data_IF_776297650497
#
_entry.id   IF_776297650497
#
_cell.length_a   1.000
_cell.length_b   1.000
_cell.length_c   1.000
_cell.angle_alpha   90.00
_cell.angle_beta   90.00
_cell.angle_gamma   90.00
#
_symmetry.space_group_name_H-M   'P 1'
#
loop_
_entity.id
_entity.type
_entity.pdbx_description
1 polymer ?
#
# COMPACT_ATOMS: atom_id res chain seq x y z
N UNK A 1 -21.03 26.70 -3.25
CA UNK A 1 -21.83 25.72 -3.49
C UNK A 1 -20.34 24.30 -3.03
N UNK A 2 -20.58 23.81 -1.83
CA UNK A 2 -20.06 22.79 -1.84
C UNK A 2 -20.14 21.79 -2.70
N UNK A 3 -19.64 21.13 -3.68
CA UNK A 3 -19.69 20.32 -4.72
C UNK A 3 -19.52 19.23 -4.08
N UNK A 4 -20.90 18.42 -3.10
CA UNK A 4 -20.66 17.59 -2.17
C UNK A 4 -20.59 15.74 -3.31
N UNK A 5 -19.43 15.81 -3.38
CA UNK A 5 -19.39 14.31 -3.96
C UNK A 5 -19.94 13.40 -3.30
N UNK A 6 -20.71 12.56 -3.88
CA UNK A 6 -21.22 11.35 -3.67
C UNK A 6 -19.90 10.28 -3.31
N UNK A 7 -20.28 9.49 -2.16
CA UNK A 7 -19.03 8.20 -1.57
C UNK A 7 -18.85 7.40 -3.14
N UNK A 8 -20.04 7.25 -3.37
CA UNK A 8 -19.46 6.14 -4.96
C UNK A 8 -18.33 6.76 -5.95
N UNK A 9 -18.60 8.26 -6.45
CA UNK A 9 -17.46 9.05 -7.15
C UNK A 9 -16.42 9.31 -6.08
N UNK A 10 -16.15 9.18 -5.02
CA UNK A 10 -14.92 9.33 -4.17
C UNK A 10 -14.51 7.89 -4.41
N UNK A 11 -15.16 7.19 -4.34
CA UNK A 11 -14.55 5.42 -4.31
C UNK A 11 -14.09 5.10 -5.64
N UNK A 12 -14.53 5.52 -6.60
CA UNK A 12 -14.28 5.08 -8.27
C UNK A 12 -12.87 6.13 -8.50
N UNK A 13 -12.85 7.49 -7.61
CA UNK A 13 -11.68 8.57 -7.77
C UNK A 13 -10.26 7.62 -7.07
N UNK A 14 -10.34 7.03 -5.75
CA UNK A 14 -9.45 6.47 -4.80
C UNK A 14 -9.43 5.02 -5.45
N UNK A 15 -10.08 4.32 -6.35
CA UNK A 15 -10.02 2.98 -7.11
C UNK A 15 -9.06 3.07 -8.45
N UNK A 16 -9.63 4.42 -9.32
CA UNK A 16 -8.75 5.06 -10.35
C UNK A 16 -6.98 5.86 -9.46
N UNK A 17 -7.02 6.00 -8.84
CA UNK A 17 -6.19 6.29 -7.91
C UNK A 17 -5.06 5.19 -7.82
N UNK A 18 -5.51 4.07 -7.06
CA UNK A 18 -4.95 3.13 -6.66
C UNK A 18 -4.44 2.39 -8.45
N UNK A 19 -5.43 2.01 -9.30
CA UNK A 19 -4.66 1.63 -10.58
C UNK A 19 -3.63 2.37 -10.81
N UNK A 20 -3.62 3.54 -11.15
CA UNK A 20 -2.70 4.31 -11.55
C UNK A 20 -1.60 4.20 -10.87
N UNK A 21 -1.62 4.13 -9.40
CA UNK A 21 -0.27 4.10 -8.53
C UNK A 21 0.40 2.18 -9.31
N UNK A 22 -0.58 1.71 -9.32
CA UNK A 22 0.00 0.41 -9.62
C UNK A 22 0.42 0.75 -10.90
N UNK A 23 0.18 0.96 -12.02
CA UNK A 23 0.73 1.09 -13.53
C UNK A 23 2.11 2.06 -12.91
N UNK A 24 2.36 2.91 -12.61
CA UNK A 24 3.58 3.70 -12.18
C UNK A 24 4.54 2.89 -11.09
N UNK A 25 4.14 1.93 -10.67
CA UNK A 25 4.69 1.18 -9.99
C UNK A 25 6.18 0.34 -11.16
N UNK A 26 4.93 -0.29 -12.06
CA UNK A 26 5.37 -1.07 -12.73
C UNK A 26 6.41 -0.41 -13.68
N UNK A 27 5.82 0.71 -14.49
CA UNK A 27 6.92 1.24 -15.08
C UNK A 27 7.75 1.55 -14.41
N UNK A 28 7.93 2.44 -13.39
CA UNK A 28 9.61 1.96 -12.59
C UNK A 28 10.36 0.88 -12.10
N UNK A 29 9.85 -0.30 -12.04
CA UNK A 29 10.25 -1.87 -11.67
C UNK A 29 10.95 -2.09 -13.38
N UNK A 30 10.15 -1.86 -14.59
CA UNK A 30 10.63 -1.67 -16.07
C UNK A 30 12.00 -1.04 -16.19
N UNK A 31 11.52 0.46 -15.62
CA UNK A 31 13.35 1.38 -15.69
C UNK A 31 14.35 1.01 -14.79
N UNK A 32 14.02 0.57 -13.57
CA UNK A 32 14.91 -0.25 -12.76
C UNK A 32 15.67 -1.26 -13.51
N UNK A 33 15.18 -1.77 -14.06
CA UNK A 33 15.68 -2.89 -14.70
C UNK A 33 16.47 -2.41 -15.58
N UNK A 34 15.71 -2.20 -16.80
CA UNK A 34 16.55 -1.65 -18.14
C UNK A 34 17.76 -0.52 -17.46
N UNK A 35 18.12 0.07 -16.27
CA UNK A 35 19.36 0.47 -16.32
C UNK A 35 20.20 0.00 -15.44
N UNK A 36 20.04 -1.53 -14.90
CA UNK A 36 20.82 -2.28 -13.76
C UNK A 36 21.74 -2.38 -14.56
N UNK A 37 22.28 -2.48 -15.65
CA UNK A 37 23.62 -3.00 -16.11
C UNK A 37 24.52 -1.91 -16.70
N UNK A 38 23.56 -0.45 -17.06
CA UNK A 38 24.27 0.93 -17.49
C UNK A 38 24.44 1.86 -16.05
N UNK A 39 23.91 1.70 -15.41
CA UNK A 39 23.78 2.95 -14.11
C UNK A 39 22.64 2.14 -13.06
N UNK A 40 23.85 1.84 -12.23
CA UNK A 40 22.92 0.95 -11.05
C UNK A 40 22.45 1.53 -10.53
N UNK A 41 23.47 3.26 -10.46
CA UNK A 41 22.51 4.28 -9.08
C UNK A 41 21.46 4.63 -9.72
N UNK A 42 21.08 5.17 -11.02
CA UNK A 42 19.49 5.35 -11.18
C UNK A 42 18.72 4.16 -10.98
N UNK A 43 19.27 2.59 -11.23
CA UNK A 43 18.32 1.57 -10.86
C UNK A 43 17.88 1.58 -9.60
N UNK A 44 18.47 2.28 -8.37
CA UNK A 44 18.38 2.36 -7.13
C UNK A 44 17.43 3.35 -6.86
N UNK A 45 17.73 4.74 -7.71
CA UNK A 45 16.20 5.52 -7.65
C UNK A 45 15.16 5.31 -8.60
N UNK A 46 15.19 4.43 -9.17
CA UNK A 46 13.94 3.89 -10.17
C UNK A 46 13.34 2.82 -8.77
N UNK A 47 13.87 2.01 -8.34
CA UNK A 47 13.36 1.17 -7.56
C UNK A 47 12.66 1.76 -6.21
N UNK A 48 13.65 2.62 -5.36
CA UNK A 48 12.61 3.70 -4.46
C UNK A 48 11.54 4.03 -5.01
N UNK A 49 11.46 4.99 -5.77
CA UNK A 49 10.09 5.27 -7.02
C UNK A 49 9.35 4.42 -7.02
N UNK A 50 9.58 2.96 -7.37
CA UNK A 50 8.90 2.19 -7.41
C UNK A 50 7.68 1.45 -6.09
N UNK A 51 8.81 1.73 -4.91
CA UNK A 51 8.58 0.93 -3.67
C UNK A 51 7.42 2.52 -3.51
N UNK A 52 7.33 3.67 -3.70
CA UNK A 52 6.52 4.60 -2.88
C UNK A 52 5.46 4.43 -3.91
N UNK A 53 5.02 4.15 -5.00
CA UNK A 53 4.24 3.66 -5.92
C UNK A 53 2.89 2.64 -5.29
N UNK A 54 4.32 1.96 -4.93
CA UNK A 54 3.50 0.24 -4.42
C UNK A 54 2.97 0.56 -3.00
N UNK A 55 3.81 1.33 -1.70
CA UNK A 55 2.76 1.99 -0.82
C UNK A 55 1.71 2.66 -0.52
N UNK A 56 1.85 3.89 -2.00
CA UNK A 56 0.29 4.52 -2.45
C UNK A 56 -0.41 3.59 -2.58
N UNK A 57 -0.32 2.46 -3.48
CA UNK A 57 -1.31 1.55 -3.83
C UNK A 57 -2.25 0.93 -2.59
N UNK A 58 -1.05 0.11 -1.82
CA UNK A 58 -1.01 -0.18 -0.47
C UNK A 58 -2.61 0.28 0.26
N UNK A 59 -1.82 2.09 0.93
CA UNK A 59 -2.94 2.35 1.10
C UNK A 59 -4.22 2.75 0.63
N UNK A 60 -4.34 3.27 -0.38
CA UNK A 60 -5.60 3.62 -1.22
C UNK A 60 -6.42 2.02 -1.49
N UNK A 61 -5.86 0.54 -1.14
CA UNK A 61 -6.63 -0.15 -0.97
C UNK A 61 -6.93 -0.81 0.34
N UNK A 62 -6.08 -0.23 1.36
CA UNK A 62 -6.89 0.00 2.46
C UNK A 62 -7.93 0.71 2.75
N UNK A 63 -7.87 1.46 2.22
CA UNK A 63 -9.02 2.70 2.34
C UNK A 63 -10.58 2.64 1.52
N UNK A 64 -9.93 1.73 0.10
CA UNK A 64 -11.24 0.92 -0.15
C UNK A 64 -11.92 -0.13 0.70
N UNK A 65 -11.03 -1.11 1.49
CA UNK A 65 -10.90 -2.73 1.91
C UNK A 65 -10.90 -2.40 3.20
N UNK A 66 -10.87 -2.39 4.68
CA UNK A 66 -9.93 -2.12 5.74
C UNK A 66 -10.19 -3.41 5.82
N UNK A 67 -8.70 -4.04 6.70
CA UNK A 67 -8.23 -4.73 6.96
C UNK A 67 -7.96 -5.83 5.90
N UNK A 68 -7.61 -5.46 4.68
CA UNK A 68 -7.24 -6.49 4.12
C UNK A 68 -5.90 -6.79 3.89
N UNK A 69 -5.03 -5.07 4.66
CA UNK A 69 -3.67 -5.67 4.47
C UNK A 69 -3.49 -6.13 6.07
N UNK A 70 -2.76 -7.40 6.18
CA UNK A 70 -2.42 -7.49 7.28
C UNK A 70 -1.19 -6.47 7.78
N UNK A 71 -1.58 -5.27 8.31
CA UNK A 71 -0.77 -4.52 8.91
C UNK A 71 0.36 -5.43 9.96
N UNK A 72 1.29 -5.55 9.22
CA UNK A 72 2.08 -6.18 10.10
C UNK A 72 2.54 -5.47 11.47
N UNK A 73 1.65 -5.99 12.26
CA UNK A 73 1.48 -5.26 13.93
C UNK A 73 2.70 -5.84 14.74
N UNK A 74 4.26 -4.99 14.11
CA UNK A 74 5.38 -5.06 14.68
C UNK A 74 5.13 -4.47 16.12
N UNK A 75 5.23 -5.26 16.88
CA UNK A 75 5.63 -5.14 18.19
C UNK A 75 4.52 -4.43 19.51
N UNK A 76 2.90 -5.48 19.48
CA UNK A 76 2.33 -5.62 20.47
C UNK A 76 3.11 -7.40 20.89
N UNK A 77 3.82 -7.69 21.70
CA UNK A 77 4.31 -8.46 22.07
C UNK A 77 3.21 -9.25 22.96
N UNK A 78 1.52 -9.85 22.59
CA UNK A 78 0.86 -10.62 23.78
C UNK A 78 1.87 -11.08 24.19
N UNK A 79 2.58 -11.21 25.57
CA UNK A 79 2.59 -12.58 26.50
C UNK A 79 0.86 -13.01 26.97
N UNK A 80 0.50 -13.93 26.06
CA UNK A 80 -0.36 -15.66 26.82
C UNK A 80 0.13 -15.49 28.50
N UNK A 81 -0.53 -15.11 29.03
CA UNK A 81 -0.50 -15.68 30.34
C UNK A 81 -1.92 -16.17 30.10
N UNK A 82 -2.15 -17.71 29.76
CA UNK A 82 -3.41 -18.48 30.19
C UNK A 82 -3.63 -18.63 31.32
N UNK A 83 -5.08 -18.35 31.37
CA UNK A 83 -5.84 -18.32 33.14
C UNK A 83 -7.22 -18.83 33.03
N UNK A 84 -7.38 -20.34 32.96
CA UNK A 84 -8.86 -20.64 32.90
C UNK A 84 -9.07 -20.55 34.52
N UNK A 85 -10.47 -19.70 34.47
CA UNK A 85 -11.55 -20.14 35.94
C UNK A 85 -13.09 -19.78 35.26
N UNK A 86 -13.22 -21.39 35.31
CA UNK A 86 -14.59 -21.41 35.36
C UNK A 86 -15.01 -20.97 36.73
N UNK A 87 -17.15 -20.84 37.28
CA UNK A 87 -17.03 -21.03 38.84
C UNK A 87 -17.50 -19.57 39.36
N UNK A 88 -18.56 -18.85 39.21
CA UNK A 88 -20.26 -19.75 40.07
C UNK A 88 -20.72 -18.62 39.01
#
# INVERSE_FOLDING_TARGET
MSDVVDADELLRRIRRGRDLATEEERAWLERAQSLTATDPDRAREATERALTYQVVAGVLAEIVAPGSHAVDAGAEGGTEAGGARRVT
#
